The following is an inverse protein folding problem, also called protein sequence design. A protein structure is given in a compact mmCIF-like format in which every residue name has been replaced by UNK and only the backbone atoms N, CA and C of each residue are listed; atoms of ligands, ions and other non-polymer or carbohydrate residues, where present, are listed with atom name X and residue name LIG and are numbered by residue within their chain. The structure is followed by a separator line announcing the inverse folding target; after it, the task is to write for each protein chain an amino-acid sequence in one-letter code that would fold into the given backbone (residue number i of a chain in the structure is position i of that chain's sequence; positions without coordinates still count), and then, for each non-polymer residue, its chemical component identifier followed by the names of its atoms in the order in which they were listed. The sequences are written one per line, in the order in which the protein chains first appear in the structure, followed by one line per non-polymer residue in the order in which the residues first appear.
data_IF_465968684605
#
_entry.id   IF_465968684605
#
_cell.length_a   1.000
_cell.length_b   1.000
_cell.length_c   1.000
_cell.angle_alpha   90.00
_cell.angle_beta   90.00
_cell.angle_gamma   90.00
#
_symmetry.space_group_name_H-M   'P 1'
#
loop_
_entity.id
_entity.type
_entity.pdbx_description
1 polymer ?
#
# COMPACT_ATOMS: atom_id res chain seq x y z
N UNK A 1 63.52 9.40 37.57
CA UNK A 1 61.61 8.92 38.08
C UNK A 1 61.49 8.46 37.13
N UNK A 2 61.32 7.10 36.82
CA UNK A 2 60.86 6.69 35.58
C UNK A 2 59.27 6.27 36.57
N UNK A 3 57.96 6.12 36.58
CA UNK A 3 57.07 5.50 36.95
C UNK A 3 56.32 4.64 36.11
N UNK A 4 56.69 3.43 36.35
CA UNK A 4 56.10 2.23 35.60
C UNK A 4 54.34 2.28 35.57
N UNK A 5 53.66 3.02 34.74
CA UNK A 5 52.00 2.84 34.37
C UNK A 5 51.62 2.30 34.36
N UNK A 6 51.00 1.28 35.40
CA UNK A 6 50.50 -0.16 35.26
C UNK A 6 49.34 0.06 34.23
N UNK A 7 49.72 -0.58 33.33
CA UNK A 7 48.78 -1.22 32.22
C UNK A 7 47.40 -2.16 33.03
N UNK A 8 46.00 -1.24 33.22
CA UNK A 8 45.41 -2.11 33.85
C UNK A 8 44.30 -2.38 32.64
N UNK A 9 44.66 -3.70 31.96
CA UNK A 9 43.70 -4.56 31.25
C UNK A 9 42.41 -5.09 31.76
N UNK A 10 41.01 -4.94 30.75
CA UNK A 10 40.04 -5.96 31.64
C UNK A 10 40.15 -6.57 32.28
N UNK A 11 39.49 -7.09 33.15
CA UNK A 11 39.42 -8.51 34.10
C UNK A 11 38.22 -9.33 33.09
N UNK A 12 38.21 -10.60 32.88
CA UNK A 12 37.80 -11.41 32.49
C UNK A 12 37.06 -12.05 32.70
N UNK A 13 35.84 -11.28 33.78
CA UNK A 13 34.75 -11.31 34.71
C UNK A 13 33.97 -10.30 34.03
N UNK A 14 34.54 -8.76 33.98
CA UNK A 14 33.97 -7.46 33.44
C UNK A 14 33.83 -7.59 32.14
N UNK A 15 34.84 -7.87 31.15
CA UNK A 15 34.50 -8.30 29.84
C UNK A 15 33.10 -9.51 29.52
N UNK A 16 33.24 -10.55 30.66
CA UNK A 16 31.59 -11.51 30.83
C UNK A 16 30.33 -10.79 30.51
N UNK A 17 30.82 -10.15 31.75
CA UNK A 17 29.73 -8.72 32.79
C UNK A 17 28.94 -7.67 31.02
N UNK A 18 29.87 -7.26 31.03
CA UNK A 18 29.28 -6.42 29.83
C UNK A 18 29.27 -7.06 28.32
N UNK A 19 29.36 -8.24 27.77
CA UNK A 19 28.76 -8.73 26.84
C UNK A 19 27.32 -9.62 27.14
N UNK A 20 26.71 -9.71 28.83
CA UNK A 20 25.56 -10.39 29.33
C UNK A 20 25.05 -9.17 29.30
N UNK A 21 25.56 -8.09 30.08
CA UNK A 21 24.53 -6.54 29.40
C UNK A 21 24.13 -6.10 27.76
N UNK A 22 25.07 -6.55 27.08
CA UNK A 22 24.56 -6.13 25.85
C UNK A 22 24.01 -7.02 25.04
N UNK A 23 23.96 -8.30 25.26
CA UNK A 23 23.32 -9.58 25.35
C UNK A 23 21.32 -8.68 25.35
N UNK A 24 20.94 -8.74 27.01
CA UNK A 24 20.14 -7.93 27.30
C UNK A 24 19.50 -7.07 26.47
N UNK A 25 20.15 -5.85 25.90
CA UNK A 25 19.47 -5.06 25.24
C UNK A 25 19.24 -5.21 24.04
N UNK A 26 20.09 -6.16 23.42
CA UNK A 26 20.11 -6.78 22.18
C UNK A 26 18.55 -7.45 22.03
N UNK A 27 18.76 -8.26 23.07
CA UNK A 27 16.96 -9.00 23.12
C UNK A 27 15.75 -8.28 22.72
N UNK A 28 15.94 -6.70 23.76
CA UNK A 28 14.81 -6.06 23.47
C UNK A 28 15.12 -4.92 22.32
N UNK A 29 15.68 -4.89 21.76
CA UNK A 29 15.82 -3.63 20.37
C UNK A 29 15.13 -5.16 19.61
N UNK A 30 16.03 -6.43 19.18
CA UNK A 30 15.15 -6.99 18.28
C UNK A 30 14.10 -7.41 17.96
N UNK A 31 13.25 -6.76 18.99
CA UNK A 31 11.46 -7.51 19.18
C UNK A 31 11.12 -5.93 18.50
N UNK A 32 11.93 -4.45 18.41
CA UNK A 32 11.50 -3.30 17.57
C UNK A 32 11.69 -4.03 16.49
N UNK A 33 12.85 -4.47 15.71
CA UNK A 33 12.70 -4.47 14.22
C UNK A 33 11.98 -5.64 13.98
N UNK A 34 12.09 -6.78 14.64
CA UNK A 34 10.81 -7.74 14.42
C UNK A 34 9.37 -6.87 13.76
N UNK A 35 8.78 -5.98 15.01
CA UNK A 35 7.53 -5.62 14.74
C UNK A 35 7.93 -4.19 13.41
N UNK A 36 9.06 -3.51 13.12
CA UNK A 36 9.04 -2.92 12.28
C UNK A 36 8.99 -3.23 10.75
N UNK A 37 9.64 -4.40 10.79
CA UNK A 37 9.34 -5.25 9.42
C UNK A 37 8.25 -5.61 9.09
N UNK A 38 7.23 -5.67 9.92
CA UNK A 38 5.40 -6.24 9.66
C UNK A 38 4.93 -5.06 9.36
N UNK A 39 5.67 -4.10 10.55
CA UNK A 39 4.51 -2.33 9.33
C UNK A 39 4.87 -1.85 8.21
N UNK A 40 6.44 -2.42 8.07
CA UNK A 40 6.53 -1.84 6.45
C UNK A 40 6.33 -1.90 5.64
N UNK A 41 6.32 -3.70 5.72
CA UNK A 41 5.75 -4.40 4.63
C UNK A 41 3.94 -3.96 4.32
N UNK A 42 3.53 -3.92 5.53
CA UNK A 42 2.22 -3.47 5.57
C UNK A 42 1.69 -2.44 5.01
N UNK A 43 2.51 -1.52 5.13
CA UNK A 43 2.89 0.18 5.07
C UNK A 43 2.57 -0.14 3.04
N UNK A 44 3.70 -0.73 2.62
CA UNK A 44 4.33 -1.20 1.92
C UNK A 44 2.93 -1.94 0.84
N UNK A 45 2.23 -2.40 1.13
CA UNK A 45 0.90 -3.48 0.62
C UNK A 45 0.14 -2.43 0.14
N UNK A 46 0.10 -1.09 1.26
CA UNK A 46 -1.08 -0.12 1.44
C UNK A 46 -0.60 1.50 0.42
N UNK A 47 0.33 1.27 0.07
CA UNK A 47 0.82 2.08 -0.66
C UNK A 47 0.85 1.90 -2.15
N UNK A 48 0.89 0.67 -2.06
CA UNK A 48 0.46 0.03 -3.52
C UNK A 48 -0.92 -0.22 -3.94
N UNK A 49 -1.87 -0.58 -3.06
CA UNK A 49 -3.07 -0.44 -3.28
C UNK A 49 -3.66 1.18 -3.41
N UNK A 50 -3.40 1.96 -3.36
CA UNK A 50 -3.86 3.19 -2.96
C UNK A 50 -2.98 3.87 -5.00
N UNK A 51 -1.87 3.33 -5.10
CA UNK A 51 -1.09 3.47 -6.56
C UNK A 51 -2.49 2.85 -7.28
N UNK A 52 -2.40 1.33 -7.07
CA UNK A 52 -3.41 0.72 -8.15
C UNK A 52 -4.93 0.90 -8.59
N UNK A 53 -5.13 1.85 -6.95
CA UNK A 53 -7.21 2.66 -7.02
C UNK A 53 -6.89 3.95 -8.01
N UNK A 54 -5.83 4.62 -8.09
CA UNK A 54 -5.78 5.87 -8.49
C UNK A 54 -5.59 5.81 -9.59
N UNK A 55 -4.37 4.87 -10.27
CA UNK A 55 -4.16 4.58 -11.80
C UNK A 55 -5.44 4.11 -12.51
N UNK A 56 -5.96 3.30 -11.79
CA UNK A 56 -7.27 2.37 -12.41
C UNK A 56 -8.72 3.65 -12.88
N UNK A 57 -8.44 4.56 -11.25
CA UNK A 57 -9.55 5.52 -11.50
C UNK A 57 -9.11 6.63 -12.75
N UNK A 58 -7.85 6.47 -13.17
CA UNK A 58 -7.60 7.43 -14.28
C UNK A 58 -7.66 7.04 -15.47
N UNK A 59 -7.55 5.59 -15.72
CA UNK A 59 -8.11 4.97 -16.53
C UNK A 59 -9.45 4.88 -17.18
N UNK A 60 -9.95 4.53 -16.17
CA UNK A 60 -11.78 4.51 -16.13
C UNK A 60 -11.98 6.10 -16.40
N UNK A 61 -11.59 7.32 -15.53
CA UNK A 61 -11.88 8.48 -16.05
C UNK A 61 -11.61 9.14 -17.87
N UNK A 62 -10.55 8.52 -18.35
CA UNK A 62 -9.95 8.73 -20.25
C UNK A 62 -11.11 7.78 -20.23
N UNK A 63 -11.24 6.26 -20.43
CA UNK A 63 -12.45 5.63 -20.72
C UNK A 63 -13.89 6.30 -20.71
N UNK A 64 -14.40 7.06 -19.97
CA UNK A 64 -15.24 7.95 -19.69
C UNK A 64 -15.99 9.06 -20.46
N UNK A 65 -14.34 9.55 -21.15
CA UNK A 65 -14.08 11.01 -21.75
C UNK A 65 -14.13 9.95 -23.42
N UNK A 66 -13.97 9.31 -23.89
CA UNK A 66 -14.23 9.02 -24.99
C UNK A 66 -15.17 8.14 -25.37
N UNK A 67 -16.08 7.39 -24.22
CA UNK A 67 -17.09 6.67 -24.60
C UNK A 67 -18.11 6.68 -23.43
N UNK A 68 -18.74 7.41 -23.18
CA UNK A 68 -19.56 7.77 -21.70
C UNK A 68 -20.91 6.66 -21.84
N UNK A 69 -21.37 6.55 -23.23
CA UNK A 69 -22.91 5.72 -22.86
C UNK A 69 -22.72 4.39 -23.23
N UNK A 70 -21.32 4.10 -23.87
CA UNK A 70 -20.90 2.25 -23.60
C UNK A 70 -20.14 2.04 -22.79
N UNK A 71 -19.77 2.66 -21.80
CA UNK A 71 -18.58 2.53 -20.52
C UNK A 71 -18.79 0.78 -19.34
N UNK A 72 -18.50 0.15 -19.50
CA UNK A 72 -18.77 -1.04 -19.42
C UNK A 72 -17.28 -1.51 -17.99
N UNK A 73 -17.99 -1.06 -16.77
CA UNK A 73 -16.94 -1.18 -15.66
C UNK A 73 -16.69 -2.96 -15.04
N UNK A 74 -17.21 -3.44 -15.76
CA UNK A 74 -17.15 -5.13 -15.57
C UNK A 74 -15.92 -5.51 -16.70
N UNK A 75 -15.66 -4.54 -17.09
CA UNK A 75 -14.26 -4.48 -18.01
C UNK A 75 -13.10 -4.32 -17.12
N UNK A 76 -13.34 -3.69 -16.50
CA UNK A 76 -12.20 -3.07 -15.63
C UNK A 76 -11.70 -4.08 -14.19
N UNK A 77 -12.59 -5.01 -13.98
CA UNK A 77 -12.30 -5.94 -12.71
C UNK A 77 -11.63 -7.18 -12.91
N UNK A 78 -11.06 -6.90 -14.74
CA UNK A 78 -10.16 -8.08 -14.82
C UNK A 78 -9.10 -7.20 -15.24
N UNK A 79 -8.61 -6.15 -14.47
CA UNK A 79 -6.93 -6.02 -14.39
C UNK A 79 -6.15 -7.04 -14.22
N UNK A 80 -5.69 -8.10 -14.60
CA UNK A 80 -4.67 -8.75 -14.09
C UNK A 80 -3.77 -8.09 -15.58
N UNK A 81 -3.94 -7.39 -16.55
CA UNK A 81 -3.10 -7.04 -17.67
C UNK A 81 -2.63 -5.95 -18.00
N UNK A 82 -3.12 -4.84 -16.55
CA UNK A 82 -2.46 -3.32 -16.88
C UNK A 82 -1.56 -3.06 -15.79
N UNK A 83 -1.41 -4.21 -14.65
CA UNK A 83 -0.26 -4.03 -13.78
C UNK A 83 0.83 -4.93 -14.46
N UNK A 84 1.52 -3.64 -15.38
CA UNK A 84 2.47 -3.93 -16.04
C UNK A 84 3.44 -5.27 -15.12
N UNK A 85 3.98 -5.78 -16.30
CA UNK A 85 5.56 -7.00 -16.12
C UNK A 85 6.28 -6.73 -14.84
N UNK A 86 6.31 -5.40 -14.78
CA UNK A 86 7.33 -4.99 -13.81
C UNK A 86 7.08 -4.59 -12.09
N UNK A 87 5.81 -5.28 -11.44
CA UNK A 87 5.26 -5.35 -10.47
C UNK A 87 5.36 -7.35 -10.24
N UNK A 88 6.19 -7.89 -10.94
CA UNK A 88 5.73 -9.42 -11.26
C UNK A 88 5.92 -10.30 -9.97
N UNK A 89 5.82 -9.43 -8.37
CA UNK A 89 5.31 -10.49 -7.42
C UNK A 89 4.94 -10.25 -6.59
N UNK A 90 3.85 -9.35 -6.71
CA UNK A 90 3.00 -8.98 -5.98
C UNK A 90 1.30 -8.82 -6.72
N UNK A 91 1.08 -8.65 -7.89
CA UNK A 91 0.15 -8.49 -8.20
C UNK A 91 -1.90 -9.71 -7.83
N UNK A 92 -0.71 -10.59 -7.57
CA UNK A 92 -2.11 -11.58 -6.89
C UNK A 92 -2.21 -11.54 -5.36
N UNK A 93 -2.18 -10.99 -4.82
CA UNK A 93 -2.43 -10.09 -3.37
C UNK A 93 -3.60 -9.40 -3.28
N UNK A 94 -3.64 -9.02 -4.90
CA UNK A 94 -4.46 -7.63 -4.95
C UNK A 94 -5.77 -7.85 -5.80
N UNK A 95 -7.28 -7.74 -5.17
CA UNK A 95 -8.46 -7.70 -6.07
C UNK A 95 -9.15 -6.73 -6.54
N UNK A 96 -9.07 -6.06 -7.66
CA UNK A 96 -9.87 -4.81 -8.01
C UNK A 96 -11.29 -4.83 -8.67
N UNK A 97 -12.05 -4.26 -7.56
CA UNK A 97 -13.62 -4.19 -7.96
C UNK A 97 -13.85 -2.42 -8.43
N UNK A 98 -14.28 -2.52 -9.60
CA UNK A 98 -14.82 -0.83 -9.84
C UNK A 98 -16.50 -1.08 -10.14
N UNK A 99 -17.11 -0.18 -9.84
CA UNK A 99 -18.43 0.23 -9.64
C UNK A 99 -19.00 1.65 -9.71
N UNK A 100 -19.98 1.94 -10.56
CA UNK A 100 -20.58 3.12 -10.60
C UNK A 100 -21.87 2.91 -9.23
N UNK A 101 -21.79 4.20 -8.52
CA UNK A 101 -22.22 3.89 -7.08
C UNK A 101 -23.15 4.92 -7.28
N UNK A 102 -23.53 6.20 -8.35
CA UNK A 102 -24.60 7.25 -7.94
C UNK A 102 -24.38 7.75 -10.00
N UNK A 103 -25.13 8.39 -9.97
CA UNK A 103 -25.53 9.23 -11.40
C UNK A 103 -25.64 10.70 -10.79
N UNK A 104 -25.58 11.75 -11.74
CA UNK A 104 -26.15 12.78 -11.44
C UNK A 104 -26.60 13.28 -12.64
N UNK A 105 -27.76 14.36 -12.71
CA UNK A 105 -28.41 15.29 -13.91
C UNK A 105 -28.15 16.55 -13.20
N UNK A 106 -27.51 16.82 -13.66
CA UNK A 106 -27.34 18.77 -13.86
C UNK A 106 -28.24 19.50 -14.59
N UNK A 107 -28.50 19.37 -15.41
CA UNK A 107 -29.35 20.38 -16.70
C UNK A 107 -31.52 20.07 -16.28
N UNK A 108 -31.37 18.68 -15.79
CA UNK A 108 -32.48 18.05 -15.60
C UNK A 108 -33.16 17.53 -16.94
N UNK A 109 -32.67 17.83 -18.03
CA UNK A 109 -33.31 16.76 -18.84
C UNK A 109 -33.24 15.16 -18.62
N UNK A 110 -32.91 14.62 -17.82
CA UNK A 110 -33.13 13.19 -17.35
C UNK A 110 -32.37 11.96 -17.93
N UNK A 111 -31.30 12.61 -18.70
CA UNK A 111 -30.05 11.96 -19.29
C UNK A 111 -28.95 12.04 -17.57
N UNK A 112 -27.98 11.18 -17.60
CA UNK A 112 -27.11 11.68 -16.75
C UNK A 112 -26.00 12.06 -17.47
N UNK A 113 -25.78 13.00 -16.62
CA UNK A 113 -24.32 13.91 -16.62
C UNK A 113 -23.20 14.16 -15.98
N UNK A 114 -23.34 13.34 -15.17
CA UNK A 114 -22.75 13.03 -14.14
C UNK A 114 -22.91 11.45 -13.58
N UNK A 115 -21.33 10.62 -13.17
CA UNK A 115 -21.26 9.33 -12.84
C UNK A 115 -20.37 9.45 -11.61
N UNK A 116 -20.60 8.87 -10.79
CA UNK A 116 -19.87 8.76 -9.24
C UNK A 116 -19.07 7.36 -9.31
N UNK A 117 -17.90 7.39 -9.22
CA UNK A 117 -17.28 5.54 -9.40
C UNK A 117 -17.02 5.80 -8.38
N UNK A 118 -16.87 4.41 -8.20
CA UNK A 118 -16.10 3.80 -6.59
C UNK A 118 -15.14 2.53 -7.27
N UNK A 119 -13.73 2.94 -6.89
CA UNK A 119 -12.91 2.13 -7.21
C UNK A 119 -12.59 1.28 -5.72
N UNK A 120 -12.81 -0.22 -5.59
CA UNK A 120 -12.18 -1.14 -4.10
C UNK A 120 -11.10 -1.63 -4.50
N UNK A 121 -10.09 -1.69 -3.94
CA UNK A 121 -8.68 -2.41 -3.68
C UNK A 121 -8.64 -3.40 -2.48
N UNK A 122 -8.83 -4.66 -2.62
CA UNK A 122 -9.00 -5.56 -1.46
C UNK A 122 -7.72 -6.50 -1.38
N UNK A 123 -7.25 -6.82 -0.36
CA UNK A 123 -5.98 -7.84 -0.18
C UNK A 123 -6.15 -8.31 1.45
N UNK A 124 -5.17 -9.20 1.42
CA UNK A 124 -5.43 -10.91 1.97
C UNK A 124 -7.14 -11.31 2.72
N UNK A 125 -6.55 -11.76 0.96
CA UNK A 125 -8.24 -12.35 1.14
C UNK A 125 -9.43 -11.82 1.44
N UNK A 126 -9.23 -10.29 1.12
CA UNK A 126 -10.51 -9.50 1.39
C UNK A 126 -10.59 -9.01 1.94
N UNK A 127 -9.60 -8.99 3.53
CA UNK A 127 -9.44 -8.90 4.92
C UNK A 127 -9.30 -6.69 5.04
N UNK A 128 -8.56 -6.79 4.37
CA UNK A 128 -7.87 -5.46 3.85
C UNK A 128 -8.54 -4.73 2.82
N UNK A 129 -9.19 -3.06 2.72
CA UNK A 129 -9.64 -2.39 1.97
C UNK A 129 -9.39 -1.28 1.45
N UNK A 130 -9.15 -0.71 0.66
CA UNK A 130 -9.37 0.75 0.01
C UNK A 130 -10.46 0.55 -0.81
N UNK A 131 -11.09 2.20 -0.39
CA UNK A 131 -12.16 2.34 -1.20
C UNK A 131 -11.48 4.11 -1.96
N UNK A 132 -11.59 4.54 -3.03
CA UNK A 132 -11.49 5.96 -4.08
C UNK A 132 -13.17 5.53 -4.99
N UNK A 133 -13.30 7.21 -4.33
CA UNK A 133 -14.57 7.70 -5.20
C UNK A 133 -14.18 8.91 -5.60
N UNK A 134 -14.54 9.16 -6.62
CA UNK A 134 -14.64 10.01 -7.99
C UNK A 134 -15.66 10.52 -9.07
N UNK A 135 -15.97 11.34 -9.16
CA UNK A 135 -17.44 12.13 -9.48
C UNK A 135 -16.47 12.22 -10.78
N UNK A 136 -17.23 11.71 -12.16
CA UNK A 136 -16.94 11.97 -13.35
C UNK A 136 -17.58 12.55 -14.23
N UNK A 137 -17.97 13.75 -15.03
CA UNK A 137 -19.03 14.84 -15.52
C UNK A 137 -18.41 14.26 -17.02
N UNK A 138 -19.96 14.35 -17.42
CA UNK A 138 -19.80 14.12 -19.15
C UNK A 138 -19.23 15.11 -19.38
N UNK A 139 -18.60 15.47 -21.14
CA UNK A 139 -17.86 16.50 -21.59
C UNK A 139 -18.74 17.06 -22.56
#
# INVERSE_FOLDING_TARGET
MLGLKRDTGFTLIEVLLTIVIIAVVFISISGYFANSVIYTHQAGKRAQAVKIAADTMENIKLACINDWDTLNLSYYSEIDNLIDSDYSLKADDFKINSRITGNIDIDGDGNNDGRLITVVISWDGSKKEIELKSLVVKK
#
